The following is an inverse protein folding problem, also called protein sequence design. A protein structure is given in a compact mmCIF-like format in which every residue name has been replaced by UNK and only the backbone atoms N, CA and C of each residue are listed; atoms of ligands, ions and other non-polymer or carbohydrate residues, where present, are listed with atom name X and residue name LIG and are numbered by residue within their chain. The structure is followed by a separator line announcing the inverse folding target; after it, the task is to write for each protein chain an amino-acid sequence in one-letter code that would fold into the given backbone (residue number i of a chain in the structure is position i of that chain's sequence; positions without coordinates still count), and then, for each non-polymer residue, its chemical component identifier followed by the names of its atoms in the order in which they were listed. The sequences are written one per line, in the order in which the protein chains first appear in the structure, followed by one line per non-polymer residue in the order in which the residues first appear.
data_IF_323521017459
#
_entry.id   IF_323521017459
#
_cell.length_a   1.000
_cell.length_b   1.000
_cell.length_c   1.000
_cell.angle_alpha   90.00
_cell.angle_beta   90.00
_cell.angle_gamma   90.00
#
_symmetry.space_group_name_H-M   'P 1'
#
loop_
_entity.id
_entity.type
_entity.pdbx_description
1 polymer ?
#
# COMPACT_ATOMS: atom_id res chain seq x y z
N UNK A 1 -14.70 -14.07 -7.97
CA UNK A 1 -15.56 -12.92 -7.67
C UNK A 1 -17.11 -13.41 -8.11
N UNK A 2 -18.03 -13.81 -7.24
CA UNK A 2 -19.13 -14.25 -7.70
C UNK A 2 -20.53 -13.32 -7.43
N UNK A 3 -20.60 -12.41 -7.69
CA UNK A 3 -21.81 -11.13 -7.69
C UNK A 3 -23.38 -11.32 -8.17
N UNK A 4 -23.92 -11.75 -7.04
CA UNK A 4 -25.13 -12.30 -7.05
C UNK A 4 -25.67 -11.02 -8.43
N UNK A 5 -25.44 -9.58 -8.57
CA UNK A 5 -26.52 -8.79 -9.89
C UNK A 5 -25.55 -7.97 -9.66
N UNK A 6 -25.84 -6.86 -11.46
CA UNK A 6 -24.81 -5.77 -11.81
C UNK A 6 -24.98 -4.82 -10.40
N UNK A 7 -25.50 -4.84 -9.84
CA UNK A 7 -25.95 -3.74 -8.60
C UNK A 7 -25.20 -4.09 -7.51
N UNK A 8 -24.86 -5.09 -7.19
CA UNK A 8 -24.11 -5.62 -6.14
C UNK A 8 -22.19 -5.56 -6.43
N UNK A 9 -22.14 -5.44 -7.84
CA UNK A 9 -20.55 -5.32 -8.19
C UNK A 9 -20.55 -4.17 -8.35
N UNK A 10 -21.50 -3.06 -8.89
CA UNK A 10 -21.50 -1.67 -8.64
C UNK A 10 -21.40 -1.00 -6.99
N UNK A 11 -21.92 -1.74 -6.37
CA UNK A 11 -21.81 -0.95 -4.94
C UNK A 11 -20.83 -1.43 -4.12
N UNK A 12 -20.05 -2.52 -4.57
CA UNK A 12 -18.64 -3.03 -4.04
C UNK A 12 -18.04 -2.01 -4.42
N UNK A 13 -17.95 -1.88 -5.88
CA UNK A 13 -16.87 -0.83 -6.68
C UNK A 13 -16.78 0.32 -5.91
N UNK A 14 -18.14 1.24 -5.65
CA UNK A 14 -18.43 2.32 -4.86
C UNK A 14 -17.51 2.25 -3.40
N UNK A 15 -18.26 1.16 -2.56
CA UNK A 15 -17.35 0.97 -1.32
C UNK A 15 -16.37 0.83 -0.87
N UNK A 16 -15.43 0.25 -2.12
CA UNK A 16 -14.11 0.32 -2.32
C UNK A 16 -13.83 1.51 -2.70
N UNK A 17 -14.22 2.53 -3.78
CA UNK A 17 -13.69 3.48 -4.45
C UNK A 17 -13.28 4.54 -2.92
N UNK A 18 -14.77 4.82 -2.40
CA UNK A 18 -14.96 5.46 -0.95
C UNK A 18 -13.94 5.05 0.24
N UNK A 19 -13.50 3.93 0.12
CA UNK A 19 -12.67 3.14 1.04
C UNK A 19 -10.99 3.66 1.03
N UNK A 20 -10.80 3.86 -0.69
CA UNK A 20 -9.40 4.15 -1.01
C UNK A 20 -9.10 5.81 -0.65
N UNK A 21 -10.50 6.33 -0.59
CA UNK A 21 -10.25 7.68 -0.53
C UNK A 21 -10.54 7.98 1.05
N UNK A 22 -11.21 7.31 1.97
CA UNK A 22 -11.51 7.67 2.98
C UNK A 22 -10.52 8.17 4.01
N UNK A 23 -9.13 7.67 3.74
CA UNK A 23 -7.83 8.37 3.97
C UNK A 23 -7.83 9.65 5.01
N UNK A 24 -8.54 10.57 3.90
CA UNK A 24 -8.84 11.93 4.55
C UNK A 24 -9.22 12.03 5.62
N UNK A 25 -9.73 11.14 6.37
CA UNK A 25 -10.35 10.90 8.07
C UNK A 25 -9.61 10.69 8.87
N UNK A 26 -8.69 9.78 8.69
CA UNK A 26 -7.89 9.25 9.45
C UNK A 26 -6.36 9.37 9.65
N UNK A 27 -5.88 11.06 9.18
CA UNK A 27 -4.97 11.97 9.03
C UNK A 27 -4.51 12.46 10.66
N UNK A 28 -5.26 12.33 11.89
CA UNK A 28 -5.37 12.77 12.77
C UNK A 28 -4.87 11.65 14.31
N UNK A 29 -5.02 9.93 13.37
CA UNK A 29 -4.84 9.03 14.90
C UNK A 29 -3.50 8.26 14.04
N UNK A 30 -3.21 7.53 15.23
CA UNK A 30 -2.96 6.61 14.94
C UNK A 30 -3.46 4.96 14.67
N UNK A 31 -2.93 4.49 13.32
CA UNK A 31 -4.13 3.27 12.99
C UNK A 31 -2.55 1.92 12.27
N UNK A 32 -3.16 1.16 12.44
CA UNK A 32 -3.03 0.03 11.44
C UNK A 32 -2.90 0.15 10.12
N UNK A 33 -2.16 -0.34 9.46
CA UNK A 33 -2.15 -0.69 7.60
C UNK A 33 -1.50 -1.47 7.36
N UNK A 34 -1.75 -2.56 6.15
CA UNK A 34 -1.19 -3.17 5.51
C UNK A 34 -1.04 -2.62 3.88
N UNK A 35 0.09 -2.33 4.10
CA UNK A 35 0.93 -1.94 2.83
C UNK A 35 1.42 -3.32 1.52
N UNK A 36 1.07 -3.40 0.59
CA UNK A 36 1.11 -4.68 -0.66
C UNK A 36 1.46 -3.46 -2.14
N UNK A 37 3.04 -4.16 -1.71
CA UNK A 37 4.35 -3.32 -2.70
C UNK A 37 4.05 -4.74 -3.63
N UNK A 38 4.07 -4.15 -5.38
CA UNK A 38 4.57 -5.46 -6.53
C UNK A 38 5.30 -4.63 -7.43
N UNK A 39 7.01 -4.71 -7.74
CA UNK A 39 7.49 -4.15 -8.61
C UNK A 39 9.02 -4.82 -8.94
N UNK A 40 10.23 -4.55 -10.35
CA UNK A 40 10.94 -4.75 -11.10
C UNK A 40 12.16 -5.21 -10.16
N UNK A 41 12.64 -6.16 -10.26
CA UNK A 41 13.59 -6.71 -9.41
C UNK A 41 15.21 -5.39 -9.96
N UNK A 42 14.98 -4.91 -10.66
CA UNK A 42 15.91 -3.78 -10.30
C UNK A 42 15.97 -2.78 -9.97
N UNK A 43 14.43 -2.25 -9.41
CA UNK A 43 14.29 -1.20 -8.34
C UNK A 43 14.38 -1.45 -7.05
N UNK A 44 14.59 -3.05 -6.70
CA UNK A 44 14.67 -3.33 -5.20
C UNK A 44 15.54 -2.17 -4.56
N UNK A 45 16.77 -1.57 -4.41
CA UNK A 45 17.52 -0.93 -3.96
C UNK A 45 16.72 0.26 -3.58
N UNK A 46 16.24 1.13 -4.71
CA UNK A 46 15.18 2.37 -4.81
C UNK A 46 14.25 2.23 -3.37
N UNK A 47 13.17 0.99 -3.56
CA UNK A 47 12.58 0.90 -2.89
C UNK A 47 12.51 0.57 -1.50
N UNK A 48 13.90 -0.34 -1.25
CA UNK A 48 14.39 -0.31 0.16
C UNK A 48 15.10 0.98 0.56
N UNK A 49 15.54 1.58 0.19
CA UNK A 49 15.82 3.13 0.44
C UNK A 49 14.69 4.04 1.03
N UNK A 50 13.40 4.03 0.45
CA UNK A 50 12.59 4.51 0.93
C UNK A 50 11.78 3.68 2.05
N UNK A 51 11.67 2.71 2.24
CA UNK A 51 11.19 1.72 3.23
C UNK A 51 12.02 1.94 4.43
N UNK A 52 13.72 2.47 4.32
CA UNK A 52 14.71 2.66 5.17
C UNK A 52 14.42 4.31 5.78
N UNK A 53 14.37 5.07 4.93
CA UNK A 53 14.01 6.23 5.31
C UNK A 53 12.41 6.72 6.07
N UNK A 54 11.31 6.35 5.97
CA UNK A 54 10.07 5.56 6.57
C UNK A 54 10.21 4.56 8.15
N UNK A 55 11.47 3.95 8.21
CA UNK A 55 10.87 2.47 8.72
C UNK A 55 10.27 3.16 10.38
N UNK A 56 9.84 3.97 10.79
CA UNK A 56 9.44 4.59 11.94
C UNK A 56 8.07 3.92 12.21
N UNK A 57 7.55 3.61 10.66
CA UNK A 57 5.93 3.38 10.50
C UNK A 57 5.89 2.00 10.24
N UNK A 58 7.28 1.04 9.98
CA UNK A 58 6.81 0.31 9.35
C UNK A 58 7.46 -0.93 10.93
N UNK A 59 6.24 -1.95 11.00
CA UNK A 59 5.81 -2.37 12.27
C UNK A 59 6.51 -3.98 11.95
N UNK A 60 6.49 -4.46 10.40
CA UNK A 60 7.34 -5.81 10.39
C UNK A 60 6.89 -5.68 8.42
N UNK A 61 7.86 -6.48 7.83
CA UNK A 61 7.84 -6.00 6.31
C UNK A 61 8.25 -7.70 5.96
N UNK A 62 7.52 -8.36 4.72
CA UNK A 62 7.99 -9.60 4.25
C UNK A 62 7.94 -9.20 3.25
N UNK A 63 9.17 -9.81 2.05
CA UNK A 63 9.76 -9.91 1.15
C UNK A 63 9.36 -11.09 0.56
N UNK A 64 9.01 -10.95 -1.29
CA UNK A 64 8.60 -12.43 -1.94
C UNK A 64 9.29 -12.09 -3.23
N UNK A 65 10.31 -12.95 -3.51
CA UNK A 65 11.20 -13.16 -5.04
C UNK A 65 10.48 -13.62 -6.49
N UNK A 66 9.96 -13.61 -7.15
CA UNK A 66 8.85 -14.14 -8.26
C UNK A 66 9.38 -13.71 -9.27
N UNK A 67 9.73 -14.20 -10.60
CA UNK A 67 9.77 -13.92 -11.79
C UNK A 67 10.37 -12.88 -12.05
N UNK A 68 11.74 -12.50 -11.77
CA UNK A 68 12.21 -11.63 -12.14
C UNK A 68 11.52 -9.96 -11.32
N UNK A 69 10.58 -10.03 -10.04
CA UNK A 69 9.80 -9.20 -9.28
C UNK A 69 9.96 -9.43 -7.89
N UNK A 70 9.62 -8.38 -7.51
CA UNK A 70 9.38 -8.65 -5.74
C UNK A 70 8.16 -8.07 -5.47
N UNK A 71 7.48 -8.62 -4.59
CA UNK A 71 6.49 -8.65 -3.67
C UNK A 71 6.83 -8.31 -2.17
N UNK A 72 6.48 -7.00 -1.64
CA UNK A 72 5.88 -6.77 -0.37
C UNK A 72 5.13 -6.57 -0.11
N UNK A 73 5.15 -7.17 1.71
CA UNK A 73 3.88 -7.19 2.17
C UNK A 73 4.19 -6.51 3.74
N UNK A 74 3.67 -5.32 3.97
CA UNK A 74 4.25 -4.32 5.25
C UNK A 74 2.91 -4.14 6.12
N UNK A 75 3.35 -4.43 7.79
CA UNK A 75 2.67 -4.22 8.74
C UNK A 75 3.26 -2.63 8.88
N UNK A 76 2.00 -1.28 8.97
CA UNK A 76 2.38 -0.16 9.59
C UNK A 76 1.31 0.31 10.79
N UNK A 77 2.22 0.69 11.90
CA UNK A 77 1.63 1.26 12.65
C UNK A 77 2.36 2.87 12.13
N UNK A 78 1.18 4.30 11.93
CA UNK A 78 1.14 5.20 12.51
C UNK A 78 0.29 6.54 12.32
N UNK A 79 0.12 7.88 12.60
CA UNK A 79 -0.80 8.39 11.92
C UNK A 79 -0.29 8.25 10.27
N UNK A 80 -1.98 8.82 9.71
CA UNK A 80 -2.27 8.70 8.47
C UNK A 80 -1.45 9.14 7.22
N UNK A 81 -1.02 10.26 7.71
CA UNK A 81 -0.14 11.48 6.95
C UNK A 81 1.26 10.95 7.24
N UNK A 82 1.86 10.07 7.55
CA UNK A 82 3.54 9.31 7.49
C UNK A 82 3.18 8.40 6.58
N UNK A 83 1.87 7.54 6.75
CA UNK A 83 1.69 6.16 5.68
C UNK A 83 1.23 6.97 4.15
N UNK A 84 0.72 7.96 4.35
CA UNK A 84 0.64 8.61 2.91
C UNK A 84 1.63 9.07 2.81
N UNK A 85 2.58 9.98 2.97
CA UNK A 85 4.02 9.73 2.56
C UNK A 85 4.89 9.15 2.37
N UNK A 86 4.97 8.04 3.09
CA UNK A 86 5.30 6.96 2.20
C UNK A 86 5.00 6.32 0.73
N UNK A 87 3.55 6.02 0.92
CA UNK A 87 3.02 5.55 0.06
C UNK A 87 3.14 6.62 -1.64
N UNK A 88 3.13 7.83 -1.17
CA UNK A 88 3.87 8.88 -2.39
C UNK A 88 5.22 8.85 -2.72
N UNK A 89 6.07 8.70 -2.04
CA UNK A 89 7.09 8.23 -2.58
C UNK A 89 7.69 6.85 -3.02
N UNK A 90 6.92 6.08 -2.22
CA UNK A 90 7.00 4.26 -3.16
C UNK A 90 6.27 4.42 -4.79
N UNK A 91 5.18 5.07 -4.32
CA UNK A 91 4.30 5.48 -5.93
C UNK A 91 5.52 6.10 -7.07
N UNK A 92 6.20 6.62 -6.36
CA UNK A 92 7.61 7.40 -7.24
C UNK A 92 8.40 6.70 -8.15
N UNK A 93 8.67 5.67 -7.33
CA UNK A 93 10.12 4.59 -7.18
C UNK A 93 9.52 4.14 -8.62
N UNK A 94 10.76 4.20 -10.01
CA UNK A 94 10.61 3.69 -11.15
C UNK A 94 9.97 1.82 -11.09
N UNK A 95 9.27 1.97 -11.77
CA UNK A 95 8.75 0.09 -12.15
C UNK A 95 7.93 -0.73 -10.82
N UNK A 96 7.71 0.21 -9.99
CA UNK A 96 6.70 0.08 -9.40
C UNK A 96 5.20 0.33 -9.80
N UNK A 97 4.77 -1.30 -9.73
CA UNK A 97 2.90 -1.59 -10.16
C UNK A 97 1.96 -1.54 -9.48
N UNK A 98 2.22 -1.84 -8.51
CA UNK A 98 1.14 -2.02 -6.97
C UNK A 98 1.62 -1.28 -5.88
N UNK A 99 0.88 -0.52 -5.30
CA UNK A 99 1.50 0.11 -3.90
C UNK A 99 -0.13 0.45 -3.37
N UNK A 100 -0.76 -0.39 -2.93
CA UNK A 100 -1.90 -0.45 -2.16
C UNK A 100 -2.07 -0.30 -1.05
N UNK A 101 -2.47 0.37 -0.02
CA UNK A 101 -2.41 0.21 1.71
C UNK A 101 -4.17 0.32 2.14
N UNK A 102 -4.16 -0.58 2.64
CA UNK A 102 -5.42 -0.89 3.59
C UNK A 102 -5.35 -0.57 4.91
N UNK A 103 -6.27 -0.38 5.29
CA UNK A 103 -6.45 -0.08 7.32
C UNK A 103 -7.30 -1.29 7.57
#
# INVERSE_FOLDING_TARGET
MNYSSRSDAVRDAIHKFLQEHRWYHMLEHKSHFLLSLLYEEGSKHQVTEVLHRHNRVIHSSSHTHFDGRCADQLVLLGPGADIAALMRELAGVKDVRVCNCIV
#
